data_IF_419411567695
#
_entry.id   IF_419411567695
#
_cell.length_a   1.000
_cell.length_b   1.000
_cell.length_c   1.000
_cell.angle_alpha   90.00
_cell.angle_beta   90.00
_cell.angle_gamma   90.00
#
_symmetry.space_group_name_H-M   'P 1'
#
loop_
_entity.id
_entity.type
_entity.pdbx_description
1 polymer ?
#
# COMPACT_ATOMS: atom_id res chain seq x y z
N UNK A 1 -12.36 3.20 -17.42
CA UNK A 1 -11.25 3.82 -16.48
C UNK A 1 -10.63 2.75 -15.97
N UNK A 2 -9.56 3.31 -15.80
CA UNK A 2 -8.00 2.09 -15.78
C UNK A 2 -8.12 1.89 -14.24
N UNK A 3 -8.25 0.71 -13.71
CA UNK A 3 -8.26 0.18 -12.10
C UNK A 3 -7.03 0.07 -11.90
N UNK A 4 -5.93 -0.01 -12.48
CA UNK A 4 -4.46 -0.59 -12.50
C UNK A 4 -3.68 0.27 -12.27
N UNK A 5 -2.64 0.46 -10.90
CA UNK A 5 -1.46 1.51 -11.16
C UNK A 5 -0.14 0.96 -11.85
N UNK A 6 -0.02 -0.09 -11.72
CA UNK A 6 1.16 -0.39 -12.74
C UNK A 6 0.71 -2.00 -12.98
N UNK A 7 1.47 -2.28 -13.90
CA UNK A 7 1.28 -4.30 -14.56
C UNK A 7 0.52 -5.26 -13.22
N UNK A 8 1.29 -4.85 -11.96
CA UNK A 8 1.11 -5.91 -11.10
C UNK A 8 0.29 -5.29 -9.95
N UNK A 9 0.05 -3.93 -9.50
CA UNK A 9 -0.90 -3.35 -8.61
C UNK A 9 -1.67 -2.62 -9.19
N UNK A 10 -3.23 -2.47 -8.51
CA UNK A 10 -4.85 -2.24 -8.43
C UNK A 10 -4.84 -1.13 -7.68
N UNK A 11 -5.42 -0.15 -7.98
CA UNK A 11 -6.29 0.84 -6.64
C UNK A 11 -6.84 -0.03 -5.70
N UNK A 12 -7.63 -0.93 -6.33
CA UNK A 12 -9.03 -1.37 -4.97
C UNK A 12 -7.96 -2.18 -4.09
N UNK A 13 -6.76 -2.32 -4.62
CA UNK A 13 -5.83 -2.98 -3.65
C UNK A 13 -5.51 -2.49 -2.13
N UNK A 14 -5.14 -0.77 -2.55
CA UNK A 14 -4.91 -0.04 -1.59
C UNK A 14 -5.83 0.54 -1.01
N UNK A 15 -7.00 0.61 -0.89
CA UNK A 15 -8.31 0.91 -0.16
C UNK A 15 -9.01 -0.10 0.27
N UNK A 16 -8.80 -1.10 0.23
CA UNK A 16 -9.70 -2.15 0.94
C UNK A 16 -9.45 -2.39 2.32
N UNK A 17 -10.45 -2.43 2.93
CA UNK A 17 -9.78 -3.01 4.34
C UNK A 17 -11.29 -3.47 4.87
N UNK A 18 -10.93 -4.52 6.06
CA UNK A 18 -11.62 -5.02 6.32
C UNK A 18 -12.95 -4.40 7.70
N UNK A 19 -11.71 -3.46 8.16
CA UNK A 19 -12.25 -2.63 9.70
C UNK A 19 -13.39 -1.53 8.34
N UNK A 20 -12.63 -0.80 7.69
CA UNK A 20 -13.92 0.07 6.62
C UNK A 20 -15.05 -0.38 6.51
N UNK A 21 -14.95 -2.08 6.33
CA UNK A 21 -15.96 -2.33 5.57
C UNK A 21 -17.30 -2.89 6.73
N UNK A 22 -16.34 -3.12 7.53
CA UNK A 22 -17.16 -3.75 8.86
C UNK A 22 -17.82 -2.30 9.71
N UNK A 23 -17.28 -0.77 9.35
CA UNK A 23 -17.75 0.04 10.67
C UNK A 23 -18.62 0.74 9.45
N UNK A 24 -18.84 0.99 7.86
CA UNK A 24 -19.29 1.88 6.97
C UNK A 24 -18.23 2.65 6.73
N UNK A 25 -17.23 2.86 6.86
CA UNK A 25 -16.61 4.11 6.38
C UNK A 25 -15.94 3.88 5.33
N UNK A 26 -15.92 4.76 4.09
CA UNK A 26 -15.61 5.00 2.91
C UNK A 26 -14.07 5.54 2.83
N UNK A 27 -13.26 4.41 2.57
CA UNK A 27 -11.63 4.80 2.13
C UNK A 27 -11.56 4.69 1.12
N UNK A 28 -12.28 6.15 0.51
CA UNK A 28 -11.81 6.26 -1.05
C UNK A 28 -11.05 7.35 -0.92
N UNK A 29 -9.65 7.36 -2.38
CA UNK A 29 -8.96 8.59 -2.26
C UNK A 29 -9.73 9.78 -2.99
N UNK A 30 -9.38 10.81 -2.46
CA UNK A 30 -9.85 11.86 -2.76
C UNK A 30 -9.24 12.94 -3.05
N UNK A 31 -7.94 13.09 -2.26
CA UNK A 31 -6.77 13.94 -2.99
C UNK A 31 -5.92 13.41 -3.80
N UNK A 32 -5.38 14.14 -4.94
CA UNK A 32 -4.78 14.37 -5.82
C UNK A 32 -3.01 13.64 -5.56
N UNK A 33 -2.64 14.20 -4.26
CA UNK A 33 -1.53 14.80 -3.39
C UNK A 33 -1.41 12.75 -3.16
N UNK A 34 -2.57 12.84 -2.17
CA UNK A 34 -2.25 11.23 -1.98
C UNK A 34 -2.04 10.13 -3.18
N UNK A 35 -3.09 10.42 -3.93
CA UNK A 35 -2.46 9.54 -5.15
C UNK A 35 -1.48 9.58 -5.85
N UNK A 36 -0.99 11.01 -6.17
CA UNK A 36 0.20 10.90 -6.74
C UNK A 36 1.95 9.87 -5.91
N UNK A 37 1.43 10.20 -4.60
CA UNK A 37 2.06 9.25 -3.39
C UNK A 37 2.32 7.59 -3.58
N UNK A 38 0.66 7.38 -3.88
CA UNK A 38 0.49 6.04 -4.48
C UNK A 38 1.25 5.57 -5.47
N UNK A 39 1.19 6.56 -6.43
CA UNK A 39 1.71 5.57 -8.02
C UNK A 39 3.31 6.05 -7.72
N UNK A 40 3.70 6.68 -6.86
CA UNK A 40 5.64 7.06 -6.63
C UNK A 40 6.06 5.54 -6.10
N UNK A 41 5.20 4.93 -4.51
CA UNK A 41 5.78 4.44 -3.83
C UNK A 41 5.26 3.17 -4.88
N UNK A 42 4.51 3.04 -5.78
CA UNK A 42 4.23 1.64 -6.64
C UNK A 42 5.13 1.46 -7.72
N UNK A 43 5.29 2.34 -8.35
CA UNK A 43 6.41 2.59 -8.98
C UNK A 43 7.57 2.70 -8.82
N UNK A 44 8.47 2.97 -7.53
CA UNK A 44 9.74 3.43 -7.10
C UNK A 44 10.06 2.13 -6.60
N UNK A 45 8.75 1.81 -5.79
CA UNK A 45 8.98 0.36 -4.73
C UNK A 45 8.54 -0.66 -4.69
N UNK A 46 6.92 -0.57 -5.18
CA UNK A 46 6.83 -1.72 -4.61
C UNK A 46 6.68 -2.55 -6.19
N UNK A 47 6.12 -2.46 -7.28
CA UNK A 47 6.77 -2.69 -8.82
C UNK A 47 7.80 -3.26 -8.65
N UNK A 48 9.21 -2.42 -8.52
CA UNK A 48 10.61 -3.22 -8.29
C UNK A 48 10.87 -4.07 -7.81
N UNK A 49 10.01 -4.41 -6.31
CA UNK A 49 10.35 -5.61 -5.77
C UNK A 49 9.44 -6.80 -6.25
N UNK A 50 7.92 -6.70 -6.60
CA UNK A 50 7.18 -7.25 -6.96
C UNK A 50 7.78 -8.27 -8.47
N UNK A 51 8.90 -7.39 -9.27
CA UNK A 51 9.73 -7.74 -10.37
C UNK A 51 10.70 -8.93 -9.80
N UNK A 52 11.42 -8.26 -9.06
CA UNK A 52 12.88 -8.77 -8.40
C UNK A 52 12.12 -10.64 -7.75
N UNK A 53 11.24 -10.32 -6.44
CA UNK A 53 10.77 -11.45 -6.23
C UNK A 53 10.13 -12.54 -6.71
N UNK A 54 9.17 -12.80 -8.24
CA UNK A 54 9.00 -13.12 -8.52
C UNK A 54 7.98 -14.17 -8.22
N UNK A 55 6.99 -13.41 -7.15
CA UNK A 55 5.64 -14.43 -6.76
C UNK A 55 5.22 -13.42 -6.19
N UNK A 56 3.75 -13.48 -5.92
CA UNK A 56 2.60 -12.68 -5.59
C UNK A 56 2.61 -11.32 -4.35
N UNK A 57 3.08 -10.23 -4.24
CA UNK A 57 3.19 -9.43 -3.55
C UNK A 57 1.65 -8.96 -2.88
N UNK A 58 1.05 -9.52 -1.59
CA UNK A 58 -0.38 -9.19 -1.42
C UNK A 58 -0.44 -7.07 -0.39
N UNK A 59 -0.97 -6.77 -0.66
CA UNK A 59 -1.25 -5.22 0.14
C UNK A 59 -2.15 -5.28 1.12
N UNK A 60 -1.60 -5.56 2.48
CA UNK A 60 -2.61 -6.09 3.51
C UNK A 60 -3.14 -4.91 4.13
N UNK A 61 -2.67 -3.47 3.96
CA UNK A 61 -2.78 -1.89 4.20
C UNK A 61 -2.23 -0.98 3.28
N UNK A 62 -3.06 -0.09 3.05
CA UNK A 62 -2.52 0.65 1.98
C UNK A 62 -2.95 2.27 2.27
N UNK A 63 -3.82 2.88 1.69
CA UNK A 63 -4.37 4.20 2.02
C UNK A 63 -5.21 3.95 3.20
N UNK A 64 -5.08 4.80 3.95
CA UNK A 64 -6.14 4.57 5.36
C UNK A 64 -6.72 6.14 5.36
N UNK A 65 -7.89 6.75 5.22
CA UNK A 65 -8.70 7.95 5.31
C UNK A 65 -8.41 8.64 6.70
N UNK A 66 -8.30 9.38 7.08
CA UNK A 66 -8.28 10.25 8.76
C UNK A 66 -9.56 9.19 9.58
N UNK A 67 -10.48 8.97 9.16
CA UNK A 67 -11.72 8.33 10.06
C UNK A 67 -10.94 6.65 10.50
N UNK A 68 -10.41 6.30 9.19
CA UNK A 68 -9.84 4.49 9.18
C UNK A 68 -8.93 4.57 9.94
N UNK A 69 -7.82 5.21 9.88
CA UNK A 69 -6.91 6.02 10.64
C UNK A 69 -6.90 5.44 11.87
N UNK A 70 -7.98 6.52 12.19
CA UNK A 70 -8.53 6.85 13.56
C UNK A 70 -8.59 5.67 14.21
N UNK A 71 -9.89 4.75 13.84
CA UNK A 71 -10.81 3.53 13.96
C UNK A 71 -9.75 2.76 13.88
N UNK A 72 -8.77 1.97 13.66
CA UNK A 72 -7.55 1.15 13.66
C UNK A 72 -6.63 1.50 14.64
N UNK A 73 -6.74 2.87 15.08
CA UNK A 73 -5.86 3.37 16.51
C UNK A 73 -4.08 3.51 15.53
N UNK A 74 -4.03 4.43 14.78
CA UNK A 74 -2.99 4.38 14.23
C UNK A 74 -2.51 5.97 14.43
N UNK A 75 -1.81 6.85 14.36
CA UNK A 75 -1.58 7.94 14.71
C UNK A 75 -1.50 9.01 13.12
N UNK A 76 -2.01 10.03 13.77
CA UNK A 76 -2.62 11.17 12.72
C UNK A 76 -1.57 11.31 11.89
N UNK A 77 -0.48 11.28 12.06
CA UNK A 77 0.70 11.83 11.15
C UNK A 77 1.15 10.57 10.44
N UNK A 78 0.63 9.34 10.51
CA UNK A 78 0.54 8.12 10.13
C UNK A 78 1.24 8.20 8.16
N UNK A 79 1.49 7.84 7.75
CA UNK A 79 2.28 8.20 5.97
C UNK A 79 0.99 6.95 5.64
N UNK A 80 0.52 6.05 5.95
CA UNK A 80 -0.91 5.70 5.37
C UNK A 80 -2.04 6.31 5.15
N UNK A 81 -1.89 7.39 5.97
CA UNK A 81 -2.63 8.21 5.43
C UNK A 81 -2.73 9.41 4.63
N UNK A 82 -1.38 9.49 3.81
CA UNK A 82 -0.49 10.21 3.02
C UNK A 82 -0.38 9.41 1.99
N UNK A 83 -0.75 8.26 1.34
CA UNK A 83 -0.69 7.24 0.96
C UNK A 83 1.15 6.70 -0.07
N UNK A 84 1.80 7.22 1.20
CA UNK A 84 3.32 6.76 1.45
C UNK A 84 3.64 5.42 2.12
N UNK A 85 2.56 4.62 2.24
CA UNK A 85 3.26 3.40 3.25
C UNK A 85 2.08 2.48 2.38
N UNK A 86 2.78 1.16 2.83
CA UNK A 86 1.82 0.18 2.69
C UNK A 86 2.08 -1.44 3.08
N UNK A 87 1.64 -1.89 4.02
CA UNK A 87 1.95 -3.18 4.57
C UNK A 87 1.84 -4.56 3.64
N UNK A 88 2.67 -5.04 3.32
CA UNK A 88 2.62 -6.29 2.52
C UNK A 88 2.62 -7.75 3.33
N UNK A 89 2.32 -8.40 2.38
CA UNK A 89 2.35 -10.31 2.56
C UNK A 89 2.73 -10.73 1.52
N UNK A 90 4.00 -11.74 2.25
CA UNK A 90 4.61 -12.34 0.99
C UNK A 90 4.47 -14.34 1.67
N UNK A 91 4.67 -15.25 1.06
CA UNK A 91 4.47 -16.54 1.18
C UNK A 91 6.11 -16.68 1.68
N UNK A 92 7.02 -15.76 1.53
CA UNK A 92 8.32 -16.07 2.49
C UNK A 92 8.99 -14.57 2.89
N UNK A 93 7.87 -14.53 4.08
CA UNK A 93 8.53 -12.82 4.93
C UNK A 93 9.94 -13.07 4.94
N UNK A 94 11.01 -13.80 5.33
CA UNK A 94 12.41 -13.87 5.74
C UNK A 94 13.31 -13.52 4.58
N UNK A 95 13.13 -14.39 3.79
CA UNK A 95 13.94 -14.03 1.87
C UNK A 95 13.33 -12.38 1.45
N UNK A 96 11.51 -12.27 1.36
CA UNK A 96 11.68 -11.44 0.98
C UNK A 96 12.33 -9.95 1.88
N UNK A 97 12.61 -9.77 3.25
CA UNK A 97 13.42 -8.87 4.05
C UNK A 97 14.62 -8.78 3.35
N UNK A 98 15.25 -9.72 2.90
CA UNK A 98 16.67 -10.43 2.39
C UNK A 98 16.54 -9.69 1.16
N UNK A 99 15.96 -9.96 0.50
CA UNK A 99 15.79 -9.26 -0.72
C UNK A 99 15.66 -7.95 -0.60
N UNK A 100 14.81 -7.23 -0.10
CA UNK A 100 14.87 -5.78 0.13
C UNK A 100 16.06 -5.32 0.88
N UNK A 101 16.51 -5.66 1.56
CA UNK A 101 18.09 -4.99 2.34
C UNK A 101 18.77 -5.29 1.14
N UNK A 102 18.99 -6.02 0.23
CA UNK A 102 20.00 -6.73 -1.04
C UNK A 102 19.94 -5.13 -2.17
N UNK A 103 18.60 -4.84 -2.39
CA UNK A 103 18.44 -4.14 -3.24
C UNK A 103 18.75 -2.56 -2.76
N UNK A 104 18.94 -2.32 -1.67
CA UNK A 104 18.75 -0.93 -1.02
C UNK A 104 17.74 -0.22 -1.07
N UNK A 105 16.39 -0.56 -1.42
CA UNK A 105 15.57 0.13 -1.62
C UNK A 105 15.10 1.15 -0.53
N UNK A 106 15.37 2.81 -0.67
CA UNK A 106 14.26 3.03 0.82
C UNK A 106 13.19 3.72 1.07
N UNK A 107 12.24 2.81 1.96
CA UNK A 107 10.82 3.23 1.93
C UNK A 107 10.72 3.57 3.41
#
# INVERSE_FOLDING_TARGET
MESRISKSFKWPEFTKSDTATRLHIQNEITDWDVRDNIIALVDNVLQPLRDAWGGPIFINSGYRCPELNKAVGGVETSQHTKGEAADCGVTDPYAFAKMVKRMKIKF
#
